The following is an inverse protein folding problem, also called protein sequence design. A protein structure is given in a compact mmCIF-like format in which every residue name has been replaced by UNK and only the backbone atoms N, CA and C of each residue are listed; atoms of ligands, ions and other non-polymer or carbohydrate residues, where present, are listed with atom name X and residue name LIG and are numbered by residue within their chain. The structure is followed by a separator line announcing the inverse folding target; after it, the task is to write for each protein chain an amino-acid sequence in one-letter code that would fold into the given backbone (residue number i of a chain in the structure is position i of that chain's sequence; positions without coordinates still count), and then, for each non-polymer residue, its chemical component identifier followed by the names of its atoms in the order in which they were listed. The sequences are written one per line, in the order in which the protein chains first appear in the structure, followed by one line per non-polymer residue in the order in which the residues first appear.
data_IF_313227402626
#
_entry.id   IF_313227402626
#
_cell.length_a   1.000
_cell.length_b   1.000
_cell.length_c   1.000
_cell.angle_alpha   90.00
_cell.angle_beta   90.00
_cell.angle_gamma   90.00
#
_symmetry.space_group_name_H-M   'P 1'
#
loop_
_entity.id
_entity.type
_entity.pdbx_description
1 polymer ?
#
# COMPACT_ATOMS: atom_id res chain seq x y z
N UNK A 1 -29.19 3.04 -12.17
CA UNK A 1 -29.50 1.76 -11.62
C UNK A 1 -28.42 0.14 -11.19
N UNK A 2 -28.33 0.17 -10.11
CA UNK A 2 -27.27 -1.25 -9.58
C UNK A 2 -27.60 -2.10 -10.51
N UNK A 3 -26.82 -2.73 -10.94
CA UNK A 3 -26.83 -4.21 -11.68
C UNK A 3 -26.44 -5.27 -10.17
N UNK A 4 -27.92 -5.62 -9.96
CA UNK A 4 -27.12 -7.21 -8.67
C UNK A 4 -28.14 -8.08 -9.23
N UNK A 5 -27.00 -9.13 -9.08
CA UNK A 5 -27.27 -10.96 -9.85
C UNK A 5 -27.68 -11.31 -9.13
N UNK A 6 -29.17 -12.12 -9.25
CA UNK A 6 -29.83 -12.92 -8.86
C UNK A 6 -29.04 -13.64 -7.70
N UNK A 7 -28.66 -14.50 -7.75
CA UNK A 7 -27.72 -15.19 -6.96
C UNK A 7 -26.27 -14.55 -5.99
N UNK A 8 -26.23 -13.49 -5.96
CA UNK A 8 -25.28 -12.41 -4.93
C UNK A 8 -25.95 -12.31 -3.59
N UNK A 9 -25.24 -12.75 -2.64
CA UNK A 9 -25.74 -13.12 -1.08
C UNK A 9 -25.46 -11.13 -1.11
N UNK A 10 -26.31 -9.99 -0.09
CA UNK A 10 -26.41 -9.26 0.24
C UNK A 10 -27.12 -8.86 1.73
N UNK A 11 -26.41 -9.65 2.80
CA UNK A 11 -27.07 -9.43 4.08
C UNK A 11 -27.05 -8.13 5.07
N UNK A 12 -28.24 -8.21 5.47
CA UNK A 12 -29.29 -7.15 6.08
C UNK A 12 -28.44 -6.37 6.66
N UNK A 13 -28.47 -4.83 6.58
CA UNK A 13 -27.52 -3.95 7.42
C UNK A 13 -26.17 -2.70 6.42
N UNK A 14 -26.16 -3.53 5.21
CA UNK A 14 -25.29 -3.66 4.45
C UNK A 14 -25.86 -2.28 3.42
N UNK A 15 -25.00 -1.61 2.75
CA UNK A 15 -25.23 0.26 2.36
C UNK A 15 -24.73 0.13 1.12
N UNK A 16 -25.76 0.59 0.38
CA UNK A 16 -25.21 -0.04 -1.11
C UNK A 16 -25.36 1.54 -1.90
N UNK A 17 -24.62 1.78 -2.77
CA UNK A 17 -24.71 3.19 -3.42
C UNK A 17 -25.05 2.76 -4.49
N UNK A 18 -25.17 3.96 -5.51
CA UNK A 18 -25.83 4.18 -6.68
C UNK A 18 -24.98 3.40 -7.52
N UNK A 19 -25.64 3.25 -8.34
CA UNK A 19 -25.44 2.27 -9.96
C UNK A 19 -24.09 1.24 -9.51
N UNK A 20 -24.27 0.60 -8.17
CA UNK A 20 -23.26 -0.45 -8.29
C UNK A 20 -23.18 -1.54 -9.02
N UNK A 21 -22.46 -2.45 -9.40
CA UNK A 21 -22.69 -4.04 -9.73
C UNK A 21 -22.19 -4.65 -9.05
N UNK A 22 -23.02 -6.14 -8.96
CA UNK A 22 -22.67 -7.05 -7.99
C UNK A 22 -22.87 -8.48 -8.80
N UNK A 23 -21.36 -9.20 -8.80
CA UNK A 23 -21.65 -10.29 -9.85
C UNK A 23 -22.29 -11.70 -9.19
N UNK A 24 -22.05 -12.75 -9.97
CA UNK A 24 -23.15 -13.70 -9.52
C UNK A 24 -22.00 -14.82 -8.32
N UNK A 25 -22.81 -15.05 -7.32
CA UNK A 25 -22.10 -15.78 -6.11
C UNK A 25 -21.01 -14.71 -5.31
N UNK A 26 -21.23 -13.89 -5.69
CA UNK A 26 -20.25 -12.33 -4.45
C UNK A 26 -21.24 -12.48 -3.02
N UNK A 27 -20.93 -12.18 -1.51
CA UNK A 27 -21.14 -12.02 -0.49
C UNK A 27 -20.68 -10.43 -0.05
N UNK A 28 -21.48 -9.41 0.27
CA UNK A 28 -21.78 -8.73 0.94
C UNK A 28 -22.09 -8.51 2.31
N UNK A 29 -21.40 -8.75 3.66
CA UNK A 29 -21.46 -8.94 4.90
C UNK A 29 -22.74 -7.49 5.47
N UNK A 30 -22.91 -7.73 6.68
CA UNK A 30 -23.91 -6.73 7.32
C UNK A 30 -23.68 -4.68 7.16
N UNK A 31 -22.32 -4.74 8.04
CA UNK A 31 -21.30 -3.68 8.00
C UNK A 31 -20.90 -3.19 6.50
N UNK A 32 -20.97 -3.63 5.84
CA UNK A 32 -20.48 -2.97 4.49
C UNK A 32 -21.00 -1.66 3.79
N UNK A 33 -20.11 -1.13 3.36
CA UNK A 33 -20.33 0.23 2.76
C UNK A 33 -20.13 0.24 1.13
N UNK A 34 -20.83 0.08 -0.17
CA UNK A 34 -20.24 0.44 -0.87
C UNK A 34 -20.81 1.45 -1.46
N UNK A 35 -19.70 2.48 -1.61
CA UNK A 35 -19.69 3.81 -3.06
C UNK A 35 -20.52 3.65 -3.62
N UNK A 36 -20.75 4.67 -4.68
CA UNK A 36 -21.50 4.43 -6.13
C UNK A 36 -20.43 3.64 -7.50
N UNK A 37 -20.86 3.18 -8.30
CA UNK A 37 -20.38 2.77 -9.10
C UNK A 37 -19.36 1.54 -8.81
N UNK A 38 -19.50 1.10 -7.36
CA UNK A 38 -18.36 0.15 -7.25
C UNK A 38 -18.74 -1.09 -7.93
N UNK A 39 -18.05 -2.03 -8.31
CA UNK A 39 -17.55 -3.17 -8.67
C UNK A 39 -17.26 -4.47 -8.20
N UNK A 40 -18.20 -5.10 -7.61
CA UNK A 40 -17.78 -6.62 -7.33
C UNK A 40 -18.09 -7.74 -8.09
N UNK A 41 -16.74 -8.69 -8.28
CA UNK A 41 -17.16 -9.29 -9.34
C UNK A 41 -17.60 -10.70 -8.99
N UNK A 42 -18.36 -11.72 -9.70
CA UNK A 42 -18.41 -13.07 -9.14
C UNK A 42 -17.76 -13.36 -8.46
N UNK A 43 -17.72 -14.23 -6.92
CA UNK A 43 -17.80 -15.01 -5.94
C UNK A 43 -16.34 -14.21 -4.89
N UNK A 44 -16.69 -12.90 -5.27
CA UNK A 44 -15.96 -11.99 -4.63
C UNK A 44 -16.93 -11.69 -3.26
N UNK A 45 -15.79 -11.62 -1.93
CA UNK A 45 -16.64 -11.35 -0.56
C UNK A 45 -16.09 -10.27 -0.16
N UNK A 46 -16.65 -9.34 0.65
CA UNK A 46 -16.88 -8.18 0.78
C UNK A 46 -17.29 -8.32 2.58
N UNK A 47 -16.53 -8.42 3.49
CA UNK A 47 -17.08 -8.80 5.16
C UNK A 47 -16.49 -8.12 5.70
N UNK A 48 -16.93 -8.02 7.56
CA UNK A 48 -16.84 -7.40 8.45
C UNK A 48 -17.09 -5.36 8.33
N UNK A 49 -16.58 -4.48 9.04
CA UNK A 49 -16.73 -3.14 8.70
C UNK A 49 -15.53 -2.21 8.02
N UNK A 50 -16.10 -2.90 6.23
CA UNK A 50 -15.03 -2.89 5.31
C UNK A 50 -16.07 -1.56 4.50
N UNK A 51 -15.15 -0.53 4.36
CA UNK A 51 -15.90 0.75 3.29
C UNK A 51 -14.98 0.94 1.97
N UNK A 52 -16.01 0.40 0.63
CA UNK A 52 -15.28 0.89 -0.78
C UNK A 52 -15.82 1.97 -0.91
N UNK A 53 -15.03 3.04 -1.12
CA UNK A 53 -15.43 4.15 -1.83
C UNK A 53 -15.70 4.03 -3.64
N UNK A 54 -15.73 5.26 -3.87
CA UNK A 54 -17.12 5.18 -5.47
C UNK A 54 -15.53 4.12 -6.19
N UNK A 55 -16.37 3.85 -7.69
CA UNK A 55 -15.59 2.93 -8.31
C UNK A 55 -14.51 2.03 -8.57
N UNK A 56 -14.52 1.75 -6.51
CA UNK A 56 -13.67 0.26 -6.40
C UNK A 56 -14.43 -0.84 -7.31
N UNK A 57 -12.84 -1.42 -7.33
CA UNK A 57 -13.21 -2.44 -7.76
C UNK A 57 -12.75 -4.18 -7.27
N UNK A 58 -13.37 -5.27 -6.90
CA UNK A 58 -13.04 -6.35 -6.09
C UNK A 58 -13.28 -7.47 -6.83
N UNK A 59 -12.54 -7.77 -7.74
CA UNK A 59 -12.08 -9.31 -8.39
C UNK A 59 -12.26 -10.48 -8.39
N UNK A 60 -12.86 -11.41 -8.61
CA UNK A 60 -13.05 -12.99 -8.19
C UNK A 60 -12.26 -13.74 -7.17
N UNK A 61 -12.86 -14.27 -6.10
CA UNK A 61 -12.46 -14.70 -5.54
C UNK A 61 -11.37 -13.96 -4.10
N UNK A 62 -11.05 -12.64 -4.23
CA UNK A 62 -10.62 -11.79 -3.36
C UNK A 62 -12.03 -11.65 -2.34
N UNK A 63 -10.82 -11.62 -0.79
CA UNK A 63 -11.48 -11.36 0.09
C UNK A 63 -11.09 -10.01 0.78
N UNK A 64 -11.92 -9.10 1.49
CA UNK A 64 -11.74 -7.47 2.10
C UNK A 64 -12.59 -7.70 2.83
N UNK A 65 -11.81 -7.48 3.93
CA UNK A 65 -12.72 -7.44 5.30
C UNK A 65 -12.45 -8.30 5.96
N UNK A 66 -11.86 -9.38 5.54
CA UNK A 66 -11.90 -10.84 6.79
C UNK A 66 -11.06 -10.42 8.09
N UNK A 67 -11.57 -10.98 8.76
CA UNK A 67 -10.81 -11.15 10.16
C UNK A 67 -8.94 -11.29 10.20
N UNK A 68 -8.65 -10.66 10.99
CA UNK A 68 -7.03 -10.47 11.16
C UNK A 68 -6.63 -12.43 11.63
N UNK A 69 -5.42 -12.63 11.24
CA UNK A 69 -5.01 -13.50 11.47
C UNK A 69 -3.90 -13.32 12.73
N UNK A 70 -4.13 -12.34 13.55
CA UNK A 70 -2.86 -12.10 14.81
C UNK A 70 -3.19 -12.52 15.58
N UNK A 71 -3.03 -13.18 16.60
CA UNK A 71 -3.07 -13.79 17.86
C UNK A 71 -3.89 -13.33 18.46
N UNK A 72 -3.59 -12.13 18.69
CA UNK A 72 -3.66 -11.09 19.64
C UNK A 72 -5.16 -10.26 19.67
N UNK A 73 -6.07 -10.74 18.49
CA UNK A 73 -7.45 -10.43 18.44
C UNK A 73 -8.35 -10.54 19.31
N UNK A 74 -8.60 -9.63 20.32
CA UNK A 74 -9.99 -10.33 20.90
C UNK A 74 -11.14 -10.16 20.41
N UNK A 75 -11.82 -10.76 20.87
CA UNK A 75 -13.48 -11.10 20.26
C UNK A 75 -14.20 -9.95 20.58
N UNK A 76 -14.74 -9.05 19.95
CA UNK A 76 -15.69 -7.74 20.16
C UNK A 76 -15.22 -6.85 19.76
N UNK A 77 -14.09 -6.75 19.34
CA UNK A 77 -13.02 -5.63 18.67
C UNK A 77 -13.69 -4.97 17.61
N UNK A 78 -14.21 -3.89 17.64
CA UNK A 78 -14.63 -3.44 16.34
C UNK A 78 -13.41 -2.67 15.68
N UNK A 79 -12.93 -3.24 14.26
CA UNK A 79 -11.94 -3.09 13.27
C UNK A 79 -12.44 -2.98 11.82
N UNK A 80 -11.89 -2.42 11.37
CA UNK A 80 -12.51 -1.41 10.06
C UNK A 80 -11.28 -1.20 8.61
N UNK A 81 -11.93 -1.70 7.76
CA UNK A 81 -11.13 -2.18 6.37
C UNK A 81 -11.64 -0.55 5.60
N UNK A 82 -10.90 0.21 4.67
CA UNK A 82 -11.06 1.30 4.03
C UNK A 82 -10.39 1.05 2.99
N UNK A 83 -11.23 1.20 1.87
CA UNK A 83 -10.29 0.77 0.04
C UNK A 83 -10.75 2.64 -0.38
N UNK A 84 -10.05 3.23 -1.08
CA UNK A 84 -10.16 4.08 -1.69
C UNK A 84 -10.37 4.63 -3.50
N UNK A 85 -11.19 5.48 -3.50
CA UNK A 85 -11.68 5.19 -5.16
C UNK A 85 -10.93 5.02 -5.97
N UNK A 86 -11.71 3.84 -7.01
CA UNK A 86 -10.77 3.48 -7.85
C UNK A 86 -9.86 2.42 -8.33
N UNK A 87 -9.68 2.50 -6.79
CA UNK A 87 -8.63 1.10 -6.35
C UNK A 87 -9.17 -0.05 -6.92
N UNK A 88 -8.16 -0.99 -7.46
CA UNK A 88 -8.61 -2.45 -8.27
C UNK A 88 -8.13 -3.35 -7.51
N UNK A 89 -8.41 -4.29 -6.81
CA UNK A 89 -8.30 -5.45 -5.97
C UNK A 89 -8.59 -6.70 -6.94
N UNK A 90 -7.29 -7.17 -7.30
CA UNK A 90 -7.41 -8.25 -8.36
C UNK A 90 -7.87 -9.39 -7.65
N UNK A 91 -8.25 -10.62 -8.53
CA UNK A 91 -8.06 -11.67 -8.04
C UNK A 91 -7.45 -12.07 -6.99
N UNK A 92 -8.40 -13.02 -5.98
CA UNK A 92 -7.44 -13.57 -4.63
C UNK A 92 -6.77 -13.12 -3.57
N UNK A 93 -6.85 -11.76 -4.09
CA UNK A 93 -6.20 -10.88 -2.80
C UNK A 93 -7.44 -11.13 -1.79
N UNK A 94 -6.42 -10.71 -0.25
CA UNK A 94 -6.93 -10.76 0.87
C UNK A 94 -6.09 -9.20 1.69
N UNK A 95 -7.55 -8.79 1.81
CA UNK A 95 -7.12 -7.36 3.13
C UNK A 95 -7.81 -7.74 3.86
N UNK A 96 -7.01 -7.90 5.32
CA UNK A 96 -7.68 -8.22 6.45
C UNK A 96 -8.02 -6.98 6.81
N UNK A 97 -9.37 -6.84 8.55
CA UNK A 97 -9.05 -5.63 9.49
C UNK A 97 -7.96 -5.71 10.61
N UNK A 98 -8.63 -4.14 11.32
CA UNK A 98 -6.85 -4.55 11.65
C UNK A 98 -7.11 -5.25 13.34
N UNK A 99 -6.14 -5.52 13.81
CA UNK A 99 -6.23 -6.03 15.40
C UNK A 99 -6.83 -5.55 16.25
N UNK A 100 -6.56 -4.57 16.97
CA UNK A 100 -7.11 -3.86 17.94
C UNK A 100 -7.97 -2.76 17.84
N UNK A 101 -8.91 -2.61 19.20
CA UNK A 101 -10.19 -1.87 18.99
C UNK A 101 -9.96 -0.64 18.03
N UNK A 102 -10.75 -0.20 17.48
CA UNK A 102 -10.83 1.16 16.34
C UNK A 102 -9.70 1.23 15.39
N UNK A 103 -9.03 -0.08 15.38
CA UNK A 103 -7.74 -0.15 14.43
C UNK A 103 -8.41 -0.04 12.40
N UNK A 104 -7.44 0.23 12.10
CA UNK A 104 -7.95 0.63 10.37
C UNK A 104 -6.74 0.06 9.60
N UNK A 105 -7.02 -0.87 8.45
CA UNK A 105 -6.42 -1.35 7.48
C UNK A 105 -6.71 -0.33 6.29
N UNK A 106 -6.00 0.44 5.65
CA UNK A 106 -6.40 1.45 5.10
C UNK A 106 -5.60 1.23 3.03
N UNK A 107 -6.57 1.30 2.52
CA UNK A 107 -6.12 1.56 1.12
C UNK A 107 -6.43 2.50 0.20
N UNK A 108 -5.34 3.31 -0.10
CA UNK A 108 -5.65 4.54 -0.74
C UNK A 108 -6.31 4.33 -2.21
N UNK A 109 -6.88 5.80 -2.49
CA UNK A 109 -7.31 6.05 -3.89
C UNK A 109 -6.53 5.81 -5.42
N UNK A 110 -7.00 5.33 -6.41
CA UNK A 110 -6.14 4.50 -7.80
C UNK A 110 -4.91 3.46 -7.60
N UNK A 111 -5.19 2.91 -6.32
CA UNK A 111 -4.61 1.98 -6.40
C UNK A 111 -4.50 0.02 -7.43
N UNK A 112 -3.51 -0.15 -7.15
CA UNK A 112 -3.50 -1.62 -7.91
C UNK A 112 -3.13 -2.47 -7.53
N UNK A 113 -3.45 -3.43 -6.95
CA UNK A 113 -3.31 -4.69 -6.25
C UNK A 113 -3.58 -6.05 -6.86
N UNK A 114 -2.47 -6.49 -7.86
CA UNK A 114 -2.64 -7.57 -8.52
C UNK A 114 -3.07 -9.19 -7.90
N UNK A 115 -3.40 -10.22 -8.33
CA UNK A 115 -3.62 -11.11 -8.39
C UNK A 115 -2.81 -11.81 -7.02
N UNK A 116 -3.51 -12.50 -6.23
CA UNK A 116 -2.62 -12.93 -4.65
C UNK A 116 -1.73 -12.28 -3.66
N UNK A 117 -2.38 -10.90 -3.65
CA UNK A 117 -1.58 -10.17 -2.92
C UNK A 117 -2.52 -10.50 -1.73
N UNK A 118 -1.82 -9.98 -0.29
CA UNK A 118 -1.91 -10.14 0.64
C UNK A 118 -1.81 -9.18 1.55
N UNK A 119 -2.65 -8.09 2.14
CA UNK A 119 -2.85 -6.83 2.94
C UNK A 119 -2.80 -7.03 4.34
N UNK A 120 -2.19 -7.58 4.94
CA UNK A 120 -2.02 -7.82 6.94
C UNK A 120 -3.11 -6.68 7.28
N UNK A 121 -3.26 -6.74 8.94
CA UNK A 121 -4.05 -5.71 9.33
C UNK A 121 -3.55 -4.50 9.91
N UNK A 122 -3.87 -3.19 10.16
CA UNK A 122 -3.15 -2.15 10.35
C UNK A 122 -2.33 -1.82 9.14
N UNK A 123 -2.08 -2.41 7.94
CA UNK A 123 -1.68 -1.75 7.31
C UNK A 123 -2.13 -0.46 6.64
N UNK A 124 -1.48 0.72 5.58
CA UNK A 124 -1.80 1.83 5.45
C UNK A 124 -0.97 2.18 4.49
N UNK A 125 -1.48 1.95 2.94
CA UNK A 125 -1.17 2.06 2.14
C UNK A 125 -1.49 3.77 1.31
N UNK A 126 -0.74 4.42 1.25
CA UNK A 126 -1.05 5.32 0.09
C UNK A 126 -1.62 5.25 -1.22
N UNK A 127 -1.98 6.55 -1.88
CA UNK A 127 -2.58 6.75 -3.15
C UNK A 127 -1.78 5.89 -4.61
N UNK A 128 -2.11 5.56 -5.59
CA UNK A 128 -1.23 5.08 -6.46
C UNK A 128 -0.68 3.98 -6.09
N UNK A 129 -0.58 2.92 -5.44
CA UNK A 129 0.42 2.27 -5.01
C UNK A 129 -0.22 1.30 -5.75
N UNK A 130 1.02 0.66 -6.61
CA UNK A 130 1.01 -0.46 -7.50
C UNK A 130 1.58 -1.57 -6.61
N UNK A 131 1.05 -2.61 -6.17
CA UNK A 131 1.50 -4.08 -5.76
C UNK A 131 1.20 -5.66 -6.89
N UNK A 132 2.48 -5.86 -7.56
CA UNK A 132 2.33 -6.92 -8.28
C UNK A 132 2.06 -8.34 -7.63
N UNK A 133 1.37 -9.58 -8.32
CA UNK A 133 1.16 -10.59 -7.91
C UNK A 133 2.14 -11.30 -6.93
N UNK A 134 1.03 -12.21 -5.81
CA UNK A 134 2.10 -12.13 -5.03
C UNK A 134 2.61 -12.05 -3.71
N UNK A 135 2.42 -10.77 -3.68
CA UNK A 135 3.25 -9.92 -2.81
C UNK A 135 2.64 -10.02 -1.47
N UNK A 136 3.18 -9.98 -0.37
CA UNK A 136 2.47 -10.33 0.89
C UNK A 136 3.29 -9.50 1.94
N UNK A 137 2.15 -8.63 2.22
CA UNK A 137 2.53 -7.21 3.52
C UNK A 137 2.29 -7.91 4.62
N UNK A 138 3.07 -8.49 5.90
CA UNK A 138 2.27 -8.35 7.13
C UNK A 138 1.94 -6.71 7.46
N UNK A 139 1.27 -7.20 9.18
CA UNK A 139 1.09 -6.54 9.85
C UNK A 139 1.36 -5.31 9.94
N UNK A 140 0.97 -3.75 10.10
CA UNK A 140 1.55 -2.33 10.51
C UNK A 140 2.42 -1.91 9.31
N UNK A 141 2.67 -2.56 8.16
CA UNK A 141 3.40 -2.11 6.74
C UNK A 141 2.57 -0.45 6.27
N UNK A 142 3.47 0.37 6.24
CA UNK A 142 3.42 1.85 5.78
C UNK A 142 4.08 2.07 4.38
N UNK A 143 3.19 1.70 3.25
CA UNK A 143 3.48 2.39 2.03
C UNK A 143 2.80 3.71 1.21
N UNK A 144 4.15 4.64 1.03
CA UNK A 144 3.72 6.03 1.11
C UNK A 144 3.19 5.94 -0.52
N UNK A 145 2.84 7.12 -1.17
CA UNK A 145 2.03 7.17 -2.29
C UNK A 145 2.87 7.14 -3.63
N UNK A 146 2.57 6.53 -4.77
CA UNK A 146 2.81 5.98 -6.20
C UNK A 146 4.21 5.11 -5.62
N UNK A 147 4.53 4.63 -4.64
CA UNK A 147 5.64 3.37 -4.45
C UNK A 147 4.88 2.12 -5.72
N UNK A 148 5.72 1.52 -6.23
CA UNK A 148 5.52 0.41 -6.99
C UNK A 148 6.19 -1.31 -6.38
N UNK A 149 6.02 -1.86 -6.07
CA UNK A 149 5.98 -3.36 -5.26
C UNK A 149 5.88 -4.06 -6.44
N UNK A 150 7.04 -4.82 -7.06
CA UNK A 150 7.21 -6.06 -7.51
C UNK A 150 6.48 -7.03 -7.15
N UNK A 151 6.60 -8.47 -8.21
CA UNK A 151 5.77 -9.80 -7.77
C UNK A 151 6.43 -10.82 -6.80
N UNK A 152 6.06 -11.29 -5.68
CA UNK A 152 6.74 -12.41 -5.20
C UNK A 152 7.17 -11.42 -3.65
N UNK A 153 7.06 -10.38 -3.85
CA UNK A 153 8.02 -9.61 -2.31
C UNK A 153 7.28 -9.88 -1.17
N UNK A 154 8.21 -9.98 0.32
CA UNK A 154 7.51 -10.32 1.65
C UNK A 154 8.14 -8.58 2.12
N UNK A 155 7.09 -8.45 3.10
CA UNK A 155 7.89 -7.15 3.69
C UNK A 155 6.93 -8.09 5.48
N UNK A 156 8.66 -7.43 6.20
CA UNK A 156 8.01 -7.77 7.54
C UNK A 156 7.00 -6.87 8.30
N UNK A 157 6.11 -7.26 9.42
CA UNK A 157 5.99 -5.91 10.19
C UNK A 157 6.42 -4.57 10.63
N UNK A 158 5.06 -3.62 10.43
CA UNK A 158 6.45 -1.88 10.35
C UNK A 158 6.90 -1.59 9.66
N UNK A 159 7.71 -2.25 8.83
CA UNK A 159 8.59 -1.72 7.85
C UNK A 159 7.66 -0.30 6.87
N UNK A 160 8.31 1.04 6.35
CA UNK A 160 7.87 1.73 5.88
C UNK A 160 8.35 1.44 4.50
N UNK A 161 7.63 1.88 3.35
CA UNK A 161 7.74 1.66 1.90
C UNK A 161 7.80 3.03 1.73
N UNK A 162 8.93 3.78 0.94
CA UNK A 162 8.43 5.25 0.79
C UNK A 162 8.48 5.51 -0.18
N UNK A 163 7.73 6.60 -0.51
CA UNK A 163 7.28 7.00 -1.82
C UNK A 163 7.77 7.39 -3.18
N UNK A 164 7.35 6.94 -4.51
CA UNK A 164 8.08 6.87 -5.95
C UNK A 164 8.89 5.70 -5.86
N UNK A 165 9.04 4.82 -4.43
CA UNK A 165 10.42 3.83 -4.96
C UNK A 165 9.74 2.56 -5.73
N UNK A 166 10.79 1.86 -6.42
CA UNK A 166 10.75 0.68 -6.79
C UNK A 166 10.69 -0.67 -6.00
N UNK A 167 10.41 -1.28 -5.85
CA UNK A 167 11.20 -2.68 -4.80
C UNK A 167 11.06 -4.26 -6.39
N UNK A 168 12.19 -4.08 -6.27
CA UNK A 168 12.33 -5.40 -7.64
C UNK A 168 11.59 -6.39 -6.75
N UNK A 169 11.52 -7.57 -8.10
CA UNK A 169 10.62 -9.26 -7.15
C UNK A 169 11.39 -9.63 -6.37
N UNK A 170 10.79 -10.45 -6.04
CA UNK A 170 11.28 -11.12 -5.08
C UNK A 170 12.71 -10.79 -4.26
N UNK A 171 11.88 -10.02 -3.42
CA UNK A 171 12.67 -8.86 -2.07
C UNK A 171 11.80 -9.55 -1.51
N UNK A 172 12.80 -9.92 -0.14
CA UNK A 172 12.72 -9.83 1.42
C UNK A 172 12.50 -8.47 2.28
N UNK A 173 11.98 -8.16 2.40
CA UNK A 173 11.89 -6.22 2.93
C UNK A 173 11.96 -6.58 4.78
N UNK A 174 13.12 -6.29 5.46
CA UNK A 174 12.88 -6.28 6.41
C UNK A 174 13.26 -5.28 7.66
N UNK A 175 13.84 -3.93 6.61
CA UNK A 175 14.04 -2.33 6.90
C UNK A 175 13.10 -1.79 6.47
N UNK A 176 12.67 -0.13 6.40
CA UNK A 176 12.65 0.91 5.43
C UNK A 176 13.08 0.91 3.97
N UNK A 177 12.16 0.95 3.18
CA UNK A 177 12.61 1.45 1.96
C UNK A 177 12.65 2.59 1.53
N UNK A 178 13.58 3.40 1.39
CA UNK A 178 13.91 4.34 0.68
C UNK A 178 12.77 5.33 0.02
N UNK A 179 12.70 6.41 0.04
CA UNK A 179 11.45 7.42 -1.10
C UNK A 179 12.57 7.41 -2.32
N UNK A 180 11.81 7.11 -3.12
CA UNK A 180 13.04 7.74 -4.38
C UNK A 180 13.74 6.59 -5.22
N UNK A 181 13.80 5.63 -4.33
CA UNK A 181 14.56 4.80 -4.72
C UNK A 181 14.65 3.06 -5.53
N UNK A 182 15.14 2.80 -6.15
CA UNK A 182 14.68 1.29 -6.30
C UNK A 182 15.95 0.61 -5.62
N UNK A 183 15.19 -0.58 -4.65
CA UNK A 183 15.52 -1.39 -4.09
C UNK A 183 15.21 -2.94 -4.45
N UNK A 184 16.59 -3.62 -4.55
CA UNK A 184 16.41 -5.21 -4.81
C UNK A 184 17.15 -6.05 -3.51
N UNK A 185 16.68 -6.75 -3.06
CA UNK A 185 16.42 -7.63 -1.89
C UNK A 185 16.48 -6.71 -0.52
N UNK A 186 17.68 -6.83 -0.12
CA UNK A 186 17.79 -6.10 1.02
C UNK A 186 18.85 -4.61 0.85
N UNK A 187 18.85 -4.03 -0.57
CA UNK A 187 19.63 -3.21 -0.73
C UNK A 187 19.48 -1.90 -1.63
N UNK A 188 19.62 -0.78 -1.26
CA UNK A 188 19.45 0.57 -2.43
C UNK A 188 20.49 0.13 -3.57
N UNK A 189 19.98 -0.22 -5.05
CA UNK A 189 20.54 -0.26 -5.61
C UNK A 189 20.44 1.58 -6.85
N UNK A 190 19.53 1.93 -6.76
CA UNK A 190 20.03 3.32 -7.38
C UNK A 190 18.87 4.00 -6.67
N UNK A 191 18.52 5.53 -8.04
CA UNK A 191 17.35 6.18 -7.80
C UNK A 191 16.52 6.06 -8.72
N UNK A 192 15.17 6.20 -8.78
CA UNK A 192 13.82 5.82 -9.42
C UNK A 192 14.19 6.60 -10.47
N UNK A 193 15.03 6.76 -11.58
CA UNK A 193 15.13 8.17 -12.58
C UNK A 193 13.41 8.40 -13.62
N UNK A 194 13.83 6.86 -14.08
CA UNK A 194 11.89 6.33 -14.86
C UNK A 194 11.06 6.77 -14.25
N UNK A 195 10.55 6.64 -13.00
CA UNK A 195 9.60 7.03 -12.15
C UNK A 195 9.53 8.51 -12.34
N UNK A 196 10.43 8.89 -11.90
CA UNK A 196 10.71 10.39 -11.38
C UNK A 196 10.59 11.11 -12.66
N UNK A 197 10.69 10.95 -13.62
CA UNK A 197 10.62 11.54 -15.11
C UNK A 197 9.26 11.63 -15.68
N UNK A 198 8.95 10.33 -15.62
CA UNK A 198 7.66 10.26 -15.79
C UNK A 198 6.46 10.45 -15.07
N UNK A 199 6.55 11.23 -13.93
CA UNK A 199 6.01 11.89 -13.17
C UNK A 199 6.00 13.22 -13.02
N UNK A 200 7.04 13.77 -13.79
CA UNK A 200 7.35 15.47 -14.31
C UNK A 200 7.98 16.00 -13.35
N UNK A 201 8.73 15.23 -12.28
CA UNK A 201 9.90 16.05 -11.33
C UNK A 201 10.33 16.71 -12.30
N UNK A 202 10.90 17.62 -11.94
CA UNK A 202 11.87 18.85 -12.27
C UNK A 202 13.34 18.11 -12.21
N UNK A 203 14.28 19.29 -13.45
CA UNK A 203 15.75 18.86 -13.21
C UNK A 203 16.43 19.01 -12.34
N UNK A 204 15.95 19.64 -11.47
CA UNK A 204 16.85 20.16 -10.50
C UNK A 204 16.37 19.35 -9.03
N UNK A 205 15.26 18.96 -8.69
CA UNK A 205 14.82 17.54 -8.09
C UNK A 205 15.49 16.41 -8.26
N UNK A 206 15.58 16.40 -9.41
CA UNK A 206 16.08 14.61 -9.83
C UNK A 206 17.46 14.62 -9.76
N UNK A 207 18.38 15.84 -9.95
CA UNK A 207 19.70 15.95 -10.06
C UNK A 207 20.04 15.93 -8.30
N UNK A 208 19.06 16.72 -7.62
CA UNK A 208 19.12 17.15 -5.99
C UNK A 208 19.00 15.78 -5.29
N UNK A 209 18.05 14.89 -6.02
CA UNK A 209 18.04 13.49 -5.22
C UNK A 209 18.76 12.48 -5.49
N UNK A 210 20.09 12.35 -6.78
CA UNK A 210 20.89 12.07 -7.34
C UNK A 210 22.00 12.18 -6.53
N UNK A 211 22.23 13.65 -6.36
CA UNK A 211 23.23 13.42 -5.19
C UNK A 211 22.77 13.36 -3.42
N UNK A 212 22.21 13.46 -3.33
CA UNK A 212 21.61 12.94 -1.79
C UNK A 212 21.53 11.32 -2.26
N UNK A 213 21.15 10.66 -3.06
CA UNK A 213 21.51 9.26 -3.30
C UNK A 213 22.58 9.02 -3.17
N UNK A 214 23.69 9.59 -3.68
CA UNK A 214 25.20 9.41 -3.33
C UNK A 214 25.96 9.46 -2.34
N UNK A 215 25.51 10.28 -1.19
CA UNK A 215 26.11 10.71 -0.55
C UNK A 215 25.27 9.49 0.68
N UNK A 216 23.83 9.01 0.46
CA UNK A 216 23.44 8.52 1.58
C UNK A 216 23.80 7.08 1.76
N UNK A 217 23.82 6.30 -0.05
CA UNK A 217 24.62 4.95 0.26
C UNK A 217 25.64 5.04 -0.50
N UNK A 218 26.08 5.82 -0.78
CA UNK A 218 27.60 5.92 -1.63
C UNK A 218 29.37 6.59 -1.18
N UNK A 219 29.17 6.93 0.08
CA UNK A 219 29.62 7.83 0.92
C UNK A 219 30.62 7.09 1.55
N UNK A 220 30.44 5.82 2.24
CA UNK A 220 30.71 4.91 3.74
C UNK A 220 30.58 6.45 4.74
N UNK A 221 30.08 7.08 4.71
CA UNK A 221 29.22 8.16 6.05
C UNK A 221 28.10 6.81 6.29
N UNK A 222 28.28 6.75 8.19
CA UNK A 222 27.30 6.84 8.81
C UNK A 222 26.21 7.27 8.68
N UNK A 223 24.65 7.00 8.82
CA UNK A 223 23.50 7.72 8.52
C UNK A 223 23.65 9.03 8.92
N UNK A 224 23.70 9.54 10.36
CA UNK A 224 23.94 10.95 10.66
C UNK A 224 24.58 11.63 10.12
N UNK A 225 26.16 11.26 9.85
CA UNK A 225 26.78 12.01 8.35
C UNK A 225 26.38 12.66 7.57
N UNK A 226 26.03 11.58 7.20
CA UNK A 226 24.87 11.41 5.40
C UNK A 226 23.90 12.39 5.47
N UNK A 227 23.35 12.34 6.37
CA UNK A 227 21.67 13.09 6.69
C UNK A 227 22.57 14.93 6.98
N UNK A 228 23.76 15.12 7.43
CA UNK A 228 24.37 16.10 8.39
C UNK A 228 24.92 16.99 6.65
N UNK A 229 25.97 15.87 6.18
CA UNK A 229 26.22 16.11 4.68
C UNK A 229 24.95 16.30 3.80
N UNK A 230 24.08 15.58 3.74
CA UNK A 230 22.73 16.18 2.53
C UNK A 230 22.30 17.78 3.44
N UNK A 231 22.13 18.43 4.05
CA UNK A 231 22.07 19.33 4.53
C UNK A 231 22.51 20.17 4.40
N UNK A 232 23.44 20.23 4.22
CA UNK A 232 24.62 21.27 4.07
C UNK A 232 25.49 21.22 2.39
N UNK A 233 25.15 20.45 1.90
CA UNK A 233 26.04 19.86 0.72
C UNK A 233 24.68 19.45 -0.85
N UNK A 234 23.50 19.84 -0.36
CA UNK A 234 22.69 19.65 -1.08
C UNK A 234 21.60 20.29 -1.44
N UNK A 235 20.92 20.61 -2.92
CA UNK A 235 19.75 21.95 -2.81
C UNK A 235 18.72 21.00 -2.06
N UNK A 236 17.90 21.81 -1.07
CA UNK A 236 16.71 21.29 -0.23
C UNK A 236 15.46 21.68 -1.15
N UNK A 237 15.68 20.57 -2.18
CA UNK A 237 13.92 20.43 -2.66
C UNK A 237 12.94 19.82 -1.50
N UNK A 238 11.83 19.79 -2.23
CA UNK A 238 11.08 19.32 -1.31
C UNK A 238 11.14 17.65 -1.00
N UNK A 239 11.90 16.97 -2.45
CA UNK A 239 12.10 15.41 -2.15
C UNK A 239 13.09 15.24 -1.43
N UNK A 240 13.93 15.96 -1.32
CA UNK A 240 15.61 15.81 -0.67
C UNK A 240 15.23 15.99 1.34
N UNK A 241 14.10 17.11 1.28
CA UNK A 241 14.02 17.52 2.70
C UNK A 241 12.87 16.33 3.16
N UNK A 242 11.73 15.26 2.24
CA UNK A 242 11.13 14.14 2.49
C UNK A 242 12.35 13.52 2.66
N UNK A 243 12.92 12.82 1.97
CA UNK A 243 14.22 11.66 2.04
C UNK A 243 14.44 11.86 2.89
N UNK A 244 15.10 13.08 4.02
CA UNK A 244 15.75 13.26 4.95
C UNK A 244 14.84 12.95 6.20
N UNK A 245 13.77 13.22 6.48
CA UNK A 245 12.70 13.04 7.12
C UNK A 245 12.62 11.82 7.11
N UNK A 246 12.34 10.73 5.73
CA UNK A 246 11.73 9.60 6.18
C UNK A 246 12.90 8.90 7.25
N UNK A 247 14.41 9.03 6.53
CA UNK A 247 15.17 8.58 6.84
C UNK A 247 15.93 8.69 8.40
N UNK A 248 15.78 10.12 8.78
CA UNK A 248 15.12 10.79 10.29
C UNK A 248 14.81 9.92 11.41
N UNK A 249 13.39 9.66 10.74
CA UNK A 249 12.04 9.01 11.41
C UNK A 249 12.46 7.45 11.51
N UNK A 250 13.28 6.79 10.72
CA UNK A 250 13.57 5.39 10.66
C UNK A 250 13.84 4.92 12.07
N UNK A 251 12.29 4.27 12.28
CA UNK A 251 12.58 3.38 13.65
C UNK A 251 13.28 1.66 13.41
N UNK A 252 13.19 1.11 12.17
CA UNK A 252 13.87 -0.04 12.02
C UNK A 252 15.15 0.06 11.50
N UNK A 253 16.01 0.71 10.83
CA UNK A 253 16.59 1.47 9.99
C UNK A 253 16.37 1.16 8.41
N UNK A 254 17.22 2.16 7.68
CA UNK A 254 17.05 2.10 6.04
C UNK A 254 17.42 1.01 5.33
N UNK A 255 17.33 0.43 4.08
CA UNK A 255 17.71 -0.44 2.92
C UNK A 255 18.78 0.80 2.61
N UNK A 256 20.24 0.58 2.80
CA UNK A 256 20.84 1.68 2.23
C UNK A 256 21.87 0.99 1.63
N UNK A 257 22.29 -0.34 2.37
CA UNK A 257 23.61 -1.09 1.49
C UNK A 257 23.30 -2.53 1.52
#
# INVERSE_FOLDING_TARGET
MSKIHSTAIIEDGAKIGEDVEIGPYAVIGPEVVLGNRVKIHGHAMVSGSTILHDEAQVFPFAHIGGKTQDLKFAEGNKTYVEVGERTVLREYVTVNCGTSDGESTVIGKDCLLMAYCHVAHGCVLGNRVIISNSTQLAGEVTVEDYATISGLCGFHQFTRVGRYCMVAAASAIKQDVLPYMITEGSVARGFNIVRLTRCGFSEASVKALKEAYRILCRSGLNVSQAIEAIKNDVEQTEEVTNLVEFVSSSKRGCLIK
#
